data_IF_215235005324
#
_entry.id   IF_215235005324
#
_cell.length_a   1.000
_cell.length_b   1.000
_cell.length_c   1.000
_cell.angle_alpha   90.00
_cell.angle_beta   90.00
_cell.angle_gamma   90.00
#
_symmetry.space_group_name_H-M   'P 1'
#
loop_
_entity.id
_entity.type
_entity.pdbx_description
1 polymer ?
#
# COMPACT_ATOMS: atom_id res chain seq x y z
N UNK A 1 10.04 11.68 -20.46
CA UNK A 1 11.30 10.25 -20.07
C UNK A 1 12.17 9.93 -18.85
N UNK A 2 12.69 11.33 -18.27
CA UNK A 2 13.56 11.00 -16.94
C UNK A 2 12.57 11.43 -15.79
N UNK A 3 11.08 12.11 -16.11
CA UNK A 3 10.41 11.85 -14.72
C UNK A 3 9.73 10.51 -14.84
N UNK A 4 10.00 9.83 -15.89
CA UNK A 4 8.94 8.76 -15.80
C UNK A 4 9.81 7.65 -14.09
N UNK A 5 11.14 7.63 -14.33
CA UNK A 5 12.03 6.73 -13.93
C UNK A 5 11.96 7.30 -12.45
N UNK A 6 11.78 8.46 -12.22
CA UNK A 6 11.60 9.42 -10.74
C UNK A 6 10.48 8.43 -10.30
N UNK A 7 9.00 8.50 -10.88
CA UNK A 7 8.10 7.93 -10.69
C UNK A 7 7.91 6.72 -9.90
N UNK A 8 8.36 5.71 -11.40
CA UNK A 8 8.83 3.88 -10.75
C UNK A 8 9.72 3.86 -9.61
N UNK A 9 10.65 4.84 -9.27
CA UNK A 9 11.31 4.50 -8.10
C UNK A 9 11.24 5.13 -6.84
N UNK A 10 10.21 6.17 -6.41
CA UNK A 10 9.04 6.82 -6.22
C UNK A 10 8.35 5.52 -5.44
N UNK A 11 7.53 5.09 -6.94
CA UNK A 11 6.78 4.16 -6.49
C UNK A 11 7.06 2.99 -5.93
N UNK A 12 8.21 2.27 -6.14
CA UNK A 12 8.95 0.87 -5.93
C UNK A 12 9.36 1.24 -4.10
N UNK A 13 9.76 2.74 -3.73
CA UNK A 13 9.76 2.59 -2.63
C UNK A 13 8.63 2.38 -1.76
N UNK A 14 7.95 3.26 -2.20
CA UNK A 14 6.80 3.84 -1.24
C UNK A 14 6.08 2.38 -1.19
N UNK A 15 6.08 1.48 -1.96
CA UNK A 15 5.31 -0.03 -1.89
C UNK A 15 6.09 -0.94 -1.09
N UNK A 16 7.77 -1.02 -1.70
CA UNK A 16 8.15 -1.48 -0.01
C UNK A 16 7.72 -1.12 1.29
N UNK A 17 7.96 0.01 1.24
CA UNK A 17 7.75 1.19 2.54
C UNK A 17 6.08 0.44 2.94
N UNK A 18 5.31 0.30 2.55
CA UNK A 18 4.12 0.26 3.14
C UNK A 18 3.66 -1.53 3.43
N UNK A 19 4.60 -2.50 2.34
CA UNK A 19 4.82 -3.62 2.84
C UNK A 19 5.68 -4.09 3.56
N UNK A 20 6.13 -3.15 4.35
CA UNK A 20 7.07 -3.48 6.07
C UNK A 20 5.96 -2.89 6.94
N UNK A 21 5.78 -1.66 6.55
CA UNK A 21 4.38 -1.30 7.65
C UNK A 21 3.56 -2.34 8.16
N UNK A 22 2.72 -2.70 7.34
CA UNK A 22 1.64 -3.91 7.11
C UNK A 22 2.30 -4.88 8.22
N UNK A 23 3.54 -5.23 7.70
CA UNK A 23 4.55 -6.43 8.85
C UNK A 23 4.53 -6.21 10.16
N UNK A 24 5.24 -4.82 9.93
CA UNK A 24 5.09 -4.27 11.69
C UNK A 24 3.81 -4.11 12.46
N UNK A 25 2.47 -3.66 11.75
CA UNK A 25 1.18 -3.85 12.27
C UNK A 25 0.90 -5.08 12.97
N UNK A 26 1.43 -6.07 11.82
CA UNK A 26 1.17 -7.59 12.59
C UNK A 26 2.09 -7.92 13.83
N UNK A 27 3.31 -7.73 13.65
CA UNK A 27 3.91 -7.43 14.75
C UNK A 27 3.53 -6.85 15.97
N UNK A 28 3.39 -5.60 16.12
CA UNK A 28 2.90 -5.26 16.95
C UNK A 28 1.32 -5.89 17.45
N UNK A 29 0.30 -5.84 16.56
CA UNK A 29 -0.28 -6.92 17.19
C UNK A 29 -0.65 -8.35 17.62
N UNK A 30 0.69 -9.20 17.57
CA UNK A 30 1.33 -9.91 18.17
C UNK A 30 1.34 -9.77 19.62
N UNK A 31 2.37 -8.62 19.64
CA UNK A 31 2.97 -8.33 20.73
C UNK A 31 1.93 -7.80 22.06
N UNK A 32 0.74 -7.26 21.58
CA UNK A 32 0.07 -6.45 22.37
C UNK A 32 0.42 -5.11 22.17
N UNK A 33 1.15 -4.57 21.22
CA UNK A 33 1.17 -2.96 21.64
C UNK A 33 0.52 -2.23 20.97
N UNK A 34 0.74 -0.96 20.53
CA UNK A 34 -0.27 0.29 20.21
C UNK A 34 0.05 -0.13 18.43
N UNK A 35 -1.43 -0.58 17.67
CA UNK A 35 -1.52 -0.64 16.31
C UNK A 35 -1.50 0.44 15.55
N UNK A 36 -0.94 0.37 14.22
CA UNK A 36 -0.66 1.75 13.52
C UNK A 36 -1.91 2.19 12.74
N UNK A 37 -2.46 3.12 13.25
CA UNK A 37 -3.88 3.90 12.58
C UNK A 37 -3.62 3.48 11.29
N UNK A 38 -5.28 3.38 10.81
CA UNK A 38 -5.85 2.77 9.53
C UNK A 38 -5.34 3.81 8.70
N UNK A 39 -5.95 5.07 9.18
CA UNK A 39 -5.58 6.35 8.15
C UNK A 39 -4.38 6.22 7.57
N UNK A 40 -3.22 6.35 8.36
CA UNK A 40 -1.80 6.00 7.85
C UNK A 40 -1.55 5.09 6.77
N UNK A 41 -2.25 3.53 6.99
CA UNK A 41 -2.14 3.13 6.26
C UNK A 41 -2.79 2.89 4.93
N UNK A 42 -3.96 3.67 4.85
CA UNK A 42 -4.95 4.63 3.58
C UNK A 42 -3.74 5.74 3.17
N UNK A 43 -3.25 6.31 4.23
CA UNK A 43 -2.72 7.44 3.17
C UNK A 43 -1.42 6.83 2.88
N UNK A 44 -0.77 5.62 3.37
CA UNK A 44 0.44 4.88 2.06
C UNK A 44 -0.16 4.55 0.87
N UNK A 45 -0.95 3.91 1.33
CA UNK A 45 -2.07 3.25 0.22
C UNK A 45 -2.23 4.52 -1.04
N UNK A 46 -2.77 5.68 -0.59
CA UNK A 46 -2.84 6.71 -1.39
C UNK A 46 -1.94 7.49 -2.13
N UNK A 47 -0.42 7.58 -1.56
CA UNK A 47 0.95 8.24 -1.59
C UNK A 47 1.54 7.27 -2.55
N UNK A 48 0.85 5.86 -3.05
CA UNK A 48 1.85 5.08 -4.23
C UNK A 48 1.72 3.86 -3.75
N UNK A 49 1.63 3.26 -2.21
CA UNK A 49 1.92 2.26 -2.06
C UNK A 49 1.00 1.33 -1.92
N UNK A 50 -0.40 1.03 -2.48
CA UNK A 50 -1.48 0.78 -2.36
C UNK A 50 -0.80 -0.67 -3.01
N UNK A 51 -0.30 -1.23 -4.01
CA UNK A 51 0.68 -2.13 -4.35
C UNK A 51 0.96 -3.31 -2.83
N UNK A 52 1.94 -2.83 -2.82
CA UNK A 52 2.74 -3.05 -1.44
C UNK A 52 1.86 -3.29 -0.23
N UNK A 53 0.83 -2.42 -0.05
CA UNK A 53 0.00 -2.19 1.36
C UNK A 53 -0.70 -3.99 0.50
N UNK A 54 -1.78 -3.56 -0.45
CA UNK A 54 -2.56 -4.81 -1.13
C UNK A 54 -1.42 -5.92 -0.68
N UNK A 55 -0.21 -6.45 -1.23
CA UNK A 55 0.38 -7.78 -0.95
C UNK A 55 0.62 -7.27 0.34
N UNK A 56 1.16 -6.86 1.23
CA UNK A 56 1.44 -7.08 2.60
C UNK A 56 -0.06 -7.74 3.49
N UNK A 57 -0.65 -6.95 2.97
CA UNK A 57 -2.27 -7.52 3.18
C UNK A 57 -2.13 -8.94 3.11
N UNK A 58 -2.29 -9.46 1.77
CA UNK A 58 -2.20 -10.74 1.79
C UNK A 58 -1.25 -11.35 2.25
N UNK A 59 -0.13 -11.43 2.00
CA UNK A 59 0.99 -12.31 2.68
C UNK A 59 1.04 -12.52 3.89
N UNK A 60 0.68 -11.15 5.28
CA UNK A 60 0.50 -11.10 6.57
C UNK A 60 -0.71 -11.52 6.88
N UNK A 61 -1.83 -12.37 6.04
CA UNK A 61 -2.87 -12.08 6.24
C UNK A 61 -3.76 -10.92 7.33
N UNK A 62 -3.07 -10.47 7.35
CA UNK A 62 -3.86 -9.29 8.52
C UNK A 62 -4.45 -7.93 7.89
N UNK A 63 -5.83 -8.15 8.52
CA UNK A 63 -7.12 -6.85 8.11
C UNK A 63 -7.69 -7.14 6.78
N UNK A 64 -7.66 -9.00 6.22
CA UNK A 64 -8.07 -9.79 4.79
C UNK A 64 -9.98 -9.56 5.39
N UNK A 65 -10.13 -9.50 6.40
CA UNK A 65 -11.69 -9.64 6.93
C UNK A 65 -12.32 -7.89 6.77
N UNK A 66 -12.04 -7.03 6.88
CA UNK A 66 -12.16 -5.94 6.67
C UNK A 66 -11.95 -5.41 5.02
N UNK A 67 -13.47 -5.67 4.97
CA UNK A 67 -14.22 -4.94 3.60
C UNK A 67 -13.17 -3.96 3.34
N UNK A 68 -13.13 -2.79 3.66
CA UNK A 68 -12.58 -1.66 3.37
C UNK A 68 -11.43 -1.42 2.91
N UNK A 69 -10.74 -2.41 3.48
CA UNK A 69 -9.26 -2.82 2.85
C UNK A 69 -9.00 -3.95 1.93
N UNK A 70 -10.33 -4.58 2.01
CA UNK A 70 -10.05 -5.36 0.75
C UNK A 70 -10.31 -5.29 -0.29
N UNK A 71 -11.68 -4.31 -0.76
CA UNK A 71 -11.64 -3.38 -1.95
C UNK A 71 -11.14 -2.44 -2.16
N UNK A 72 -10.77 -1.68 -0.91
CA UNK A 72 -10.22 -0.35 -1.21
C UNK A 72 -8.75 -0.49 -1.89
N UNK A 73 -8.15 -1.11 -1.09
CA UNK A 73 -6.18 -1.08 -2.00
C UNK A 73 -6.52 -1.39 -3.39
N UNK A 74 -6.79 -2.72 -3.63
CA UNK A 74 -6.92 -2.82 -4.73
C UNK A 74 -7.66 -1.80 -5.80
N UNK A 75 -8.74 -1.01 -5.33
CA UNK A 75 -9.00 -0.30 -5.87
C UNK A 75 -8.51 0.74 -6.47
N UNK A 76 -7.39 1.10 -5.44
CA UNK A 76 -6.37 2.13 -5.29
C UNK A 76 -5.33 1.78 -6.57
N UNK A 77 -4.89 0.62 -6.56
CA UNK A 77 -4.25 -0.31 -7.61
C UNK A 77 -4.57 0.14 -8.93
N UNK A 78 -5.47 -0.24 -9.21
CA UNK A 78 -6.28 0.09 -10.44
C UNK A 78 -6.28 2.01 -10.80
N UNK A 79 -6.71 2.65 -9.80
CA UNK A 79 -6.53 4.05 -10.06
C UNK A 79 -5.10 4.51 -10.44
N UNK A 80 -4.06 3.65 -9.89
CA UNK A 80 -2.71 4.44 -9.89
C UNK A 80 -2.51 3.76 -11.33
N UNK A 81 -3.13 2.70 -11.49
CA UNK A 81 -2.50 1.64 -13.19
C UNK A 81 -3.18 2.69 -13.81
N UNK A 82 -4.14 3.56 -13.79
CA UNK A 82 -5.24 4.28 -14.96
C UNK A 82 -4.53 5.67 -15.00
N UNK A 83 -4.34 6.12 -13.92
CA UNK A 83 -2.93 7.86 -14.16
C UNK A 83 -1.94 7.02 -14.63
N UNK A 84 -1.35 6.28 -14.71
CA UNK A 84 0.23 6.06 -14.98
C UNK A 84 -0.14 6.15 -16.35
N UNK A 85 -0.86 4.79 -17.07
CA UNK A 85 -1.37 5.22 -18.08
C UNK A 85 -1.83 5.85 -18.96
N UNK A 86 -2.72 6.88 -18.54
CA UNK A 86 -3.21 8.45 -18.71
C UNK A 86 -1.52 9.00 -19.10
N UNK A 87 -0.80 8.70 -18.41
CA UNK A 87 0.64 9.89 -18.28
C UNK A 87 1.97 9.21 -19.32
N UNK A 88 1.82 8.08 -19.36
CA UNK A 88 2.68 7.87 -20.35
C UNK A 88 2.01 7.71 -21.80
N UNK A 89 0.57 7.93 -22.06
CA UNK A 89 0.78 8.29 -23.63
C UNK A 89 0.25 9.77 -23.89
#
# INVERSE_FOLDING_TARGET
>A
MKWFYILTIYGFIINVISLITMKVDKERARKHQYRIAESTLWLMAAAGGSIGATLGMNLFRHKTKHLSFRFGFPMLVVIHLFLLFTLVK
#
